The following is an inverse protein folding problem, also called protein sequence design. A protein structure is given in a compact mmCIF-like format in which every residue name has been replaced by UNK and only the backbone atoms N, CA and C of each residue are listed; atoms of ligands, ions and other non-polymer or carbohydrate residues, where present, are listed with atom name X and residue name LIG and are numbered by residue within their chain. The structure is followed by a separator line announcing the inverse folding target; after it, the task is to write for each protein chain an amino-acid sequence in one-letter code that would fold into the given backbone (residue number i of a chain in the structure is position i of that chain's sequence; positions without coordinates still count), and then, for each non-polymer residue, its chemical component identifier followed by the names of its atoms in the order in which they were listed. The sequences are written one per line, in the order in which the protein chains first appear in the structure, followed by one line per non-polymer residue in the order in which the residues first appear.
data_IF_740621010358
#
_entry.id   IF_740621010358
#
_cell.length_a   1.000
_cell.length_b   1.000
_cell.length_c   1.000
_cell.angle_alpha   90.00
_cell.angle_beta   90.00
_cell.angle_gamma   90.00
#
_symmetry.space_group_name_H-M   'P 1'
#
loop_
_entity.id
_entity.type
_entity.pdbx_description
1 polymer ?
#
# COMPACT_ATOMS: atom_id res chain seq x y z
N UNK A 1 -6.17 -6.13 -3.97
CA UNK A 1 -5.28 -6.15 -2.93
C UNK A 1 -5.45 -4.85 -2.30
N UNK A 2 -5.61 -4.63 -0.93
CA UNK A 2 -5.38 -3.64 -0.16
C UNK A 2 -4.62 -3.45 0.81
N UNK A 3 -3.75 -1.93 0.78
CA UNK A 3 -2.36 -1.95 0.93
C UNK A 3 -2.91 -0.79 1.76
N UNK A 4 -2.64 -0.58 3.07
CA UNK A 4 -2.79 0.59 4.27
C UNK A 4 -1.94 1.17 4.73
N UNK A 5 -1.27 2.50 4.37
CA UNK A 5 -0.44 3.36 4.85
C UNK A 5 -0.82 4.26 6.16
N UNK A 6 0.12 4.01 7.05
CA UNK A 6 -0.05 4.83 8.01
C UNK A 6 1.77 5.27 8.71
N UNK A 7 1.27 6.71 9.56
CA UNK A 7 2.46 7.09 10.52
C UNK A 7 2.22 7.31 11.77
N UNK A 8 3.05 7.17 12.57
CA UNK A 8 3.68 7.82 14.04
C UNK A 8 3.83 9.19 14.19
N UNK A 9 2.91 10.37 14.98
CA UNK A 9 3.84 11.28 14.91
C UNK A 9 5.46 11.30 15.37
N UNK A 10 6.14 12.11 14.90
CA UNK A 10 7.97 12.29 15.48
C UNK A 10 8.84 10.92 14.47
N UNK A 11 8.10 9.86 13.81
CA UNK A 11 8.88 8.71 12.84
C UNK A 11 9.00 8.95 11.79
N UNK A 12 10.17 8.36 11.40
CA UNK A 12 10.50 8.49 9.82
C UNK A 12 9.87 7.05 9.21
N UNK A 13 9.30 6.51 9.75
CA UNK A 13 8.79 4.97 9.23
C UNK A 13 7.65 5.29 8.79
N UNK A 14 6.95 4.25 8.11
CA UNK A 14 5.47 4.09 7.43
C UNK A 14 5.02 2.58 8.21
N UNK A 15 4.26 2.87 8.53
CA UNK A 15 3.40 1.00 9.32
C UNK A 15 2.61 0.97 7.40
N UNK A 16 3.07 -0.31 7.13
CA UNK A 16 2.37 -0.62 5.83
C UNK A 16 1.58 -2.48 6.06
N UNK A 17 0.28 -2.28 6.22
CA UNK A 17 -0.67 -3.45 6.05
C UNK A 17 -0.98 -3.74 4.68
N UNK A 18 -0.97 -5.17 4.51
CA UNK A 18 -0.94 -5.04 2.65
C UNK A 18 -1.35 -6.72 2.62
N UNK A 19 -3.07 -6.25 2.07
CA UNK A 19 -4.01 -8.12 2.14
C UNK A 19 -3.79 -7.55 0.91
N UNK A 20 -3.36 -9.53 0.70
CA UNK A 20 -3.53 -9.94 -0.91
C UNK A 20 -4.16 -11.04 -1.11
N UNK A 21 -5.05 -11.08 -1.57
CA UNK A 21 -5.66 -12.55 -1.98
C UNK A 21 -4.93 -13.84 -2.38
N UNK A 22 -4.94 -14.03 -0.98
CA UNK A 22 -4.10 -16.04 -1.52
C UNK A 22 -4.54 -16.57 -3.34
N UNK A 23 -5.87 -16.54 -3.68
CA UNK A 23 -5.44 -16.91 -4.87
C UNK A 23 -4.62 -16.26 -6.08
N UNK A 24 -4.55 -15.02 -5.80
CA UNK A 24 -4.17 -14.10 -6.80
C UNK A 24 -2.58 -14.81 -6.52
N UNK A 25 -2.13 -15.01 -5.28
CA UNK A 25 -0.40 -15.21 -4.81
C UNK A 25 -0.59 -17.27 -5.02
N UNK A 26 -1.51 -17.75 -4.89
CA UNK A 26 -1.56 -18.82 -5.74
C UNK A 26 -0.87 -19.30 -6.90
N UNK A 27 -1.94 -18.22 -7.66
CA UNK A 27 -1.73 -18.08 -9.54
C UNK A 27 -0.56 -17.90 -9.87
N UNK A 28 0.55 -17.00 -8.90
CA UNK A 28 1.81 -16.91 -9.47
C UNK A 28 3.09 -17.42 -8.97
N UNK A 29 2.52 -18.37 -7.42
CA UNK A 29 3.34 -18.70 -6.63
C UNK A 29 3.25 -20.21 -6.62
N UNK A 30 2.18 -20.43 -7.08
CA UNK A 30 2.18 -21.98 -6.99
C UNK A 30 1.99 -22.81 -5.67
N UNK A 31 1.29 -21.96 -4.62
CA UNK A 31 1.03 -22.35 -3.00
C UNK A 31 0.50 -23.61 -2.84
N UNK A 32 -0.17 -24.18 -3.97
CA UNK A 32 -1.10 -25.37 -3.72
C UNK A 32 -0.03 -26.68 -3.94
N UNK A 33 0.66 -27.23 -3.58
CA UNK A 33 1.92 -28.31 -3.37
C UNK A 33 1.21 -29.40 -4.41
N UNK A 34 0.03 -29.89 -3.26
CA UNK A 34 -0.28 -30.91 -3.81
C UNK A 34 -1.53 -31.47 -4.55
N UNK A 35 -1.83 -29.75 -5.64
CA UNK A 35 -3.14 -29.96 -6.55
C UNK A 35 -3.89 -30.32 -5.97
N UNK A 36 -4.68 -30.33 -5.00
CA UNK A 36 -6.16 -30.53 -4.12
C UNK A 36 -7.25 -29.37 -4.51
N UNK A 37 -6.63 -28.41 -4.91
CA UNK A 37 -7.16 -27.13 -5.12
C UNK A 37 -7.96 -25.99 -3.45
N UNK A 38 -6.93 -26.76 -2.37
CA UNK A 38 -7.24 -26.57 -1.17
C UNK A 38 -5.89 -25.58 -0.17
N UNK A 39 -6.32 -24.72 -0.25
CA UNK A 39 -5.03 -24.05 0.46
C UNK A 39 -4.99 -24.21 1.81
N UNK A 40 -3.82 -24.54 2.38
CA UNK A 40 -3.72 -25.14 3.85
C UNK A 40 -3.08 -23.95 4.51
N UNK A 41 -2.75 -23.43 5.94
CA UNK A 41 -2.33 -23.04 6.80
C UNK A 41 -0.91 -23.07 6.30
N UNK A 42 -0.68 -24.29 6.54
CA UNK A 42 0.79 -25.24 6.26
C UNK A 42 1.42 -24.71 5.14
N UNK A 43 0.45 -25.01 4.22
CA UNK A 43 1.40 -24.53 3.02
C UNK A 43 1.63 -22.91 2.50
N UNK A 44 0.99 -22.21 3.36
CA UNK A 44 0.80 -20.74 2.74
C UNK A 44 1.79 -20.60 3.81
N UNK A 45 2.55 -20.93 4.99
CA UNK A 45 3.37 -20.63 6.10
C UNK A 45 5.04 -21.53 5.79
N UNK A 46 4.81 -22.58 4.98
CA UNK A 46 6.09 -22.94 4.28
C UNK A 46 6.54 -21.52 3.25
N UNK A 47 5.80 -21.18 3.00
CA UNK A 47 6.10 -20.05 1.48
C UNK A 47 5.72 -18.58 2.13
N UNK A 48 5.89 -18.30 3.04
CA UNK A 48 5.71 -16.76 3.40
C UNK A 48 6.97 -15.98 3.04
N UNK A 49 8.12 -16.45 3.05
CA UNK A 49 9.09 -15.33 2.80
C UNK A 49 9.25 -15.47 1.61
N UNK A 50 8.54 -16.67 0.61
CA UNK A 50 8.47 -16.24 -0.58
C UNK A 50 7.51 -15.22 -1.63
N UNK A 51 6.39 -15.46 -0.48
CA UNK A 51 4.89 -14.37 -0.27
C UNK A 51 5.62 -12.64 0.08
N UNK A 52 6.31 -12.87 0.76
CA UNK A 52 7.01 -11.71 1.49
C UNK A 52 8.05 -10.53 0.39
N UNK A 53 8.61 -11.47 -0.40
CA UNK A 53 9.54 -11.25 -1.42
C UNK A 53 8.86 -10.79 -2.67
N UNK A 54 7.81 -11.78 -2.97
CA UNK A 54 6.86 -11.00 -4.14
C UNK A 54 6.62 -9.99 -4.13
N UNK A 55 6.05 -10.21 -2.89
CA UNK A 55 5.01 -8.44 -2.43
C UNK A 55 6.38 -7.45 -2.74
N UNK A 56 6.92 -7.46 -1.90
CA UNK A 56 8.22 -6.24 -1.62
C UNK A 56 8.56 -5.95 -3.16
N UNK A 57 9.27 -7.13 -3.80
CA UNK A 57 9.16 -6.38 -5.20
C UNK A 57 8.53 -5.61 -5.66
N UNK A 58 7.74 -5.92 -5.50
CA UNK A 58 6.35 -4.84 -6.58
C UNK A 58 5.54 -3.88 -5.93
N UNK A 59 6.19 -3.39 -5.00
CA UNK A 59 5.70 -1.86 -4.29
C UNK A 59 6.88 -1.01 -4.04
N UNK A 60 7.09 0.25 -4.28
CA UNK A 60 8.20 0.89 -4.00
C UNK A 60 7.47 2.02 -3.18
N UNK A 61 8.09 2.51 -2.42
CA UNK A 61 7.74 3.69 -1.62
C UNK A 61 9.23 5.01 -1.60
N UNK A 62 8.79 6.04 -1.84
CA UNK A 62 9.83 7.16 -1.80
C UNK A 62 9.19 8.45 -1.17
N UNK A 63 9.99 9.31 -0.68
CA UNK A 63 9.80 10.44 -0.23
C UNK A 63 10.95 11.24 -0.43
N UNK A 64 11.08 12.86 -0.18
CA UNK A 64 11.93 13.41 -0.71
C UNK A 64 13.03 12.90 -1.35
N UNK A 65 12.30 12.42 -2.84
CA UNK A 65 13.54 11.80 -3.69
C UNK A 65 14.76 11.06 -3.25
N UNK A 66 14.06 9.93 -1.99
CA UNK A 66 14.70 9.06 -1.38
C UNK A 66 14.15 7.52 -1.49
N UNK A 67 14.26 6.46 -1.89
CA UNK A 67 13.59 5.14 -1.59
C UNK A 67 13.59 4.82 0.10
N UNK A 68 12.16 4.28 0.38
CA UNK A 68 11.92 3.65 1.80
C UNK A 68 12.20 2.55 1.94
N UNK A 69 13.00 1.78 2.20
CA UNK A 69 13.22 0.38 2.47
C UNK A 69 12.10 -0.42 2.76
N UNK A 70 11.80 -1.27 2.37
CA UNK A 70 10.01 -2.24 2.84
C UNK A 70 11.32 -3.18 3.61
N UNK A 71 10.24 -3.59 5.08
CA UNK A 71 10.97 -4.44 5.86
C UNK A 71 9.83 -4.91 6.77
N UNK A 72 9.49 -6.74 6.86
CA UNK A 72 8.68 -7.03 7.57
C UNK A 72 8.98 -6.99 9.14
N UNK A 73 7.67 -6.81 9.54
CA UNK A 73 7.82 -6.40 10.85
C UNK A 73 7.02 -7.16 12.08
N UNK A 74 6.32 -8.29 11.37
CA UNK A 74 5.94 -9.66 11.50
C UNK A 74 5.60 -10.76 10.61
N UNK A 75 5.46 -11.75 11.11
CA UNK A 75 5.15 -12.97 10.60
C UNK A 75 3.77 -12.90 9.77
N UNK A 76 4.14 -13.39 8.42
CA UNK A 76 2.57 -13.42 7.84
C UNK A 76 1.35 -14.23 8.71
N UNK A 77 0.08 -13.48 8.05
CA UNK A 77 -0.70 -14.03 9.47
C UNK A 77 -2.17 -14.12 7.59
N UNK A 78 -3.29 -14.74 7.99
CA UNK A 78 -4.63 -14.93 7.18
C UNK A 78 -5.63 -14.24 7.86
N UNK A 79 -6.48 -13.67 6.82
CA UNK A 79 -7.39 -12.25 7.37
C UNK A 79 -8.32 -12.86 6.46
N UNK A 80 -9.87 -12.86 6.71
CA UNK A 80 -10.70 -13.12 5.87
C UNK A 80 -11.47 -11.77 5.46
N UNK A 81 -11.83 -11.53 4.14
CA UNK A 81 -12.53 -10.73 3.85
C UNK A 81 -13.93 -11.00 2.97
N UNK A 82 -15.18 -10.18 2.35
CA UNK A 82 -16.00 -11.17 2.04
C UNK A 82 -15.84 -11.98 0.65
N UNK A 83 -14.72 -11.72 -0.33
CA UNK A 83 -14.40 -12.37 -0.71
C UNK A 83 -13.35 -13.42 -1.09
N UNK A 84 -12.92 -13.98 0.25
CA UNK A 84 -12.02 -14.66 0.18
C UNK A 84 -11.40 -14.93 1.40
N UNK A 85 -10.20 -15.31 1.39
CA UNK A 85 -8.81 -15.41 2.26
C UNK A 85 -7.76 -14.50 1.88
N UNK A 86 -7.17 -13.88 2.66
CA UNK A 86 -5.85 -13.04 2.21
C UNK A 86 -4.61 -13.44 3.21
N UNK A 87 -3.89 -13.00 2.52
CA UNK A 87 -2.22 -12.85 3.38
C UNK A 87 -2.25 -11.39 3.73
N UNK A 88 -1.99 -11.50 4.99
CA UNK A 88 -1.89 -10.16 5.57
C UNK A 88 -0.56 -10.23 5.97
N UNK A 89 0.08 -8.92 5.22
CA UNK A 89 2.02 -8.83 5.27
C UNK A 89 1.87 -7.81 6.17
N UNK A 90 2.74 -7.87 7.27
CA UNK A 90 3.17 -6.71 8.46
C UNK A 90 4.37 -6.15 7.96
N UNK A 91 4.52 -4.78 7.14
CA UNK A 91 5.77 -4.42 6.75
C UNK A 91 6.09 -2.74 7.16
N UNK A 92 7.08 -2.55 7.67
CA UNK A 92 7.56 -0.81 7.39
C UNK A 92 8.51 -0.77 6.02
N UNK A 93 7.75 0.67 6.42
CA UNK A 93 9.04 1.69 4.95
C UNK A 93 9.98 2.49 6.47
N UNK A 94 11.14 2.36 6.17
CA UNK A 94 11.74 3.29 6.67
C UNK A 94 12.35 4.50 5.27
N UNK A 95 11.98 5.68 5.73
CA UNK A 95 12.20 6.43 5.05
C UNK A 95 13.38 7.60 5.46
N UNK A 96 14.55 7.92 4.88
CA UNK A 96 15.54 8.57 5.07
C UNK A 96 15.16 9.83 5.47
N UNK A 97 14.29 10.29 4.31
CA UNK A 97 13.57 11.89 5.08
C UNK A 97 11.76 11.81 4.91
N UNK A 98 10.75 12.08 5.67
CA UNK A 98 10.30 11.94 5.42
C UNK A 98 9.08 12.98 5.12
N UNK A 99 9.25 13.42 3.79
CA UNK A 99 8.56 14.62 3.27
C UNK A 99 7.27 14.95 3.35
N UNK A 100 6.78 15.50 2.82
CA UNK A 100 5.39 15.98 2.89
C UNK A 100 4.47 15.37 1.70
N UNK A 101 4.42 14.33 0.92
CA UNK A 101 4.47 13.37 -0.18
C UNK A 101 5.17 12.41 -0.09
N UNK A 102 4.66 11.00 -0.10
CA UNK A 102 5.45 9.80 -0.05
C UNK A 102 4.75 9.55 -2.31
N UNK A 103 5.57 9.16 -2.83
CA UNK A 103 5.27 8.41 -3.84
C UNK A 103 5.62 7.07 -3.78
N UNK A 104 4.35 6.53 -4.29
CA UNK A 104 3.87 5.25 -3.98
C UNK A 104 3.99 4.03 -5.56
N UNK A 105 5.16 3.47 -6.01
CA UNK A 105 4.54 2.56 -7.33
C UNK A 105 4.34 1.12 -6.87
N UNK A 106 3.29 0.65 -7.19
CA UNK A 106 2.87 -0.47 -7.21
C UNK A 106 2.42 -1.20 -8.38
N UNK A 107 2.79 -2.67 -8.77
CA UNK A 107 3.23 -3.59 -9.83
C UNK A 107 3.08 -5.12 -9.75
N UNK A 108 2.26 -4.78 -8.46
CA UNK A 108 1.65 -6.43 -7.70
C UNK A 108 1.00 -7.01 -9.03
N UNK A 109 0.97 -8.30 -9.66
CA UNK A 109 0.20 -8.77 -10.88
C UNK A 109 -0.08 -8.30 -11.66
N UNK A 110 0.73 -7.24 -11.91
CA UNK A 110 0.35 -6.06 -13.73
C UNK A 110 0.76 -7.25 -14.76
N UNK A 111 1.89 -7.76 -14.61
CA UNK A 111 2.19 -8.66 -15.79
C UNK A 111 1.84 -9.93 -16.19
N UNK A 112 0.92 -10.40 -15.25
CA UNK A 112 0.01 -11.70 -15.42
C UNK A 112 -1.33 -11.25 -15.28
N UNK A 113 -1.86 -9.93 -14.70
CA UNK A 113 -3.27 -9.37 -14.95
C UNK A 113 -2.81 -8.68 -14.75
N UNK A 114 -3.66 -7.89 -16.33
CA UNK A 114 -3.85 -6.16 -16.65
C UNK A 114 -5.04 -6.06 -15.77
N UNK A 115 -5.63 -6.65 -15.31
CA UNK A 115 -7.14 -6.13 -14.38
C UNK A 115 -7.13 -5.98 -13.59
N UNK A 116 -5.88 -6.69 -13.08
CA UNK A 116 -5.70 -6.19 -10.92
C UNK A 116 -5.73 -5.05 -11.05
N UNK A 117 -6.17 -4.56 -9.91
CA UNK A 117 -5.90 -3.55 -9.41
C UNK A 117 -5.58 -3.18 -7.76
N UNK A 118 -5.17 -2.49 -7.29
CA UNK A 118 -4.34 -2.15 -5.81
C UNK A 118 -5.06 -1.03 -5.20
N UNK A 119 -6.12 -1.09 -4.14
CA UNK A 119 -6.79 0.16 -3.02
C UNK A 119 -4.92 0.17 -2.57
N UNK A 120 -4.87 1.33 -2.40
CA UNK A 120 -3.91 1.61 -1.24
C UNK A 120 -4.55 3.12 -0.45
N UNK A 121 -4.70 2.88 0.33
CA UNK A 121 -4.89 3.49 1.64
C UNK A 121 -4.35 4.52 2.76
N UNK A 122 -4.04 5.71 2.52
CA UNK A 122 -3.64 6.67 3.88
C UNK A 122 -4.27 7.11 4.75
N UNK A 123 -3.56 6.49 6.48
CA UNK A 123 -4.47 7.17 7.35
C UNK A 123 -3.63 7.86 7.92
N UNK A 124 -4.00 9.49 8.36
CA UNK A 124 -3.23 10.10 8.78
C UNK A 124 -3.13 9.73 10.75
N UNK A 125 -1.97 10.69 10.99
CA UNK A 125 -1.63 10.33 12.73
C UNK A 125 -3.11 10.94 13.35
N UNK A 126 -3.73 10.40 14.21
CA UNK A 126 -4.84 10.41 14.66
C UNK A 126 -6.87 10.04 14.00
N UNK A 127 -6.03 8.75 13.00
CA UNK A 127 -7.41 8.42 12.45
C UNK A 127 -8.61 9.19 11.77
N UNK A 128 -8.48 10.76 11.49
CA UNK A 128 -9.57 11.27 11.26
C UNK A 128 -9.70 11.70 9.90
N UNK A 129 -8.28 11.66 8.75
CA UNK A 129 -8.70 11.37 7.33
C UNK A 129 -7.80 10.60 7.01
N UNK A 130 -8.41 10.06 6.08
CA UNK A 130 -8.14 8.66 4.90
C UNK A 130 -8.33 9.38 3.54
N UNK A 131 -6.71 9.40 2.59
CA UNK A 131 -6.92 9.09 1.45
C UNK A 131 -7.39 8.16 0.53
N UNK A 132 -7.94 7.67 0.05
CA UNK A 132 -7.66 6.73 -1.08
C UNK A 132 -7.28 7.07 -2.52
N UNK A 133 -6.26 5.59 -3.01
CA UNK A 133 -5.52 5.81 -4.85
C UNK A 133 -5.96 4.49 -5.35
N UNK A 134 -6.64 4.40 -6.35
CA UNK A 134 -6.68 3.29 -6.68
C UNK A 134 -5.64 3.06 -7.80
N UNK A 135 -4.70 1.97 -7.76
CA UNK A 135 -3.16 1.47 -9.13
C UNK A 135 -3.55 0.54 -9.74
N UNK A 136 -3.67 0.72 -10.69
CA UNK A 136 -3.97 -0.15 -11.74
C UNK A 136 -2.29 0.15 -13.07
N UNK A 137 -2.51 -0.89 -14.33
CA UNK A 137 -1.19 -0.67 -14.96
C UNK A 137 -1.00 0.64 -15.99
N UNK A 138 -2.30 1.61 -16.04
CA UNK A 138 -2.19 3.11 -16.39
C UNK A 138 -1.69 3.85 -15.51
N UNK A 139 -1.77 3.68 -14.11
CA UNK A 139 -1.76 4.32 -13.13
C UNK A 139 -0.67 3.60 -12.01
N UNK A 140 0.42 3.24 -12.29
CA UNK A 140 1.22 2.44 -11.53
C UNK A 140 1.81 3.46 -10.24
N UNK A 141 2.13 4.80 -10.29
CA UNK A 141 2.92 5.48 -9.62
C UNK A 141 2.09 6.57 -9.32
N UNK A 142 2.05 7.14 -8.13
CA UNK A 142 1.01 8.07 -7.64
C UNK A 142 1.68 8.37 -6.56
N UNK A 143 1.17 9.83 -6.23
CA UNK A 143 1.72 10.17 -4.81
C UNK A 143 0.58 10.78 -3.71
N UNK A 144 1.02 10.43 -2.71
CA UNK A 144 -0.26 10.34 -1.41
C UNK A 144 0.47 11.60 -0.57
N UNK A 145 -0.58 13.01 0.08
CA UNK A 145 0.15 14.03 0.75
C UNK A 145 -0.30 13.46 2.12
N UNK A 146 0.67 13.32 2.77
CA UNK A 146 1.09 12.70 4.43
C UNK A 146 0.17 14.04 5.09
N UNK A 147 0.51 15.23 4.71
CA UNK A 147 -0.41 15.66 5.49
C UNK A 147 -1.91 16.56 4.49
N UNK A 148 -3.11 16.71 5.28
CA UNK A 148 -3.69 17.70 4.83
C UNK A 148 -2.97 19.55 4.52
N UNK A 149 -3.47 20.35 3.33
CA UNK A 149 -2.94 21.25 3.63
C UNK A 149 -3.00 21.61 4.75
N UNK A 150 -2.41 22.73 5.19
CA UNK A 150 -3.06 23.88 6.33
C UNK A 150 -3.90 24.36 5.53
N UNK A 151 -5.13 25.30 7.35
CA UNK A 151 -6.03 25.57 6.83
C UNK A 151 -5.64 27.14 6.14
N UNK A 152 -4.20 27.65 6.12
CA UNK A 152 -3.80 29.08 5.67
C UNK A 152 -3.77 28.38 4.11
N UNK A 153 -2.81 27.79 3.81
CA UNK A 153 -3.16 27.15 2.67
C UNK A 153 -4.53 27.23 1.84
N UNK A 154 -5.32 26.22 2.48
CA UNK A 154 -7.21 26.50 1.86
C UNK A 154 -7.16 27.52 1.73
N UNK A 155 -7.27 28.40 2.90
CA UNK A 155 -7.79 29.84 2.83
C UNK A 155 -7.26 30.83 1.42
N UNK A 156 -5.82 31.06 1.41
CA UNK A 156 -5.23 31.32 0.53
C UNK A 156 -5.77 30.84 -1.04
N UNK A 157 -6.03 29.43 -1.11
CA UNK A 157 -6.45 29.15 -2.51
C UNK A 157 -7.67 29.80 -2.34
N UNK A 158 -8.74 29.69 -1.55
CA UNK A 158 -10.35 30.16 -1.49
C UNK A 158 -10.31 31.95 -1.52
N UNK A 159 -9.66 32.39 -1.09
CA UNK A 159 -8.82 34.05 -1.42
C UNK A 159 -8.82 33.94 -2.75
N UNK A 160 -7.68 33.39 -3.61
CA UNK A 160 -7.08 33.36 -4.69
C UNK A 160 -8.65 33.20 -5.81
N UNK A 161 -9.08 32.29 -5.56
CA UNK A 161 -10.83 31.65 -6.41
C UNK A 161 -10.89 32.84 -6.11
N UNK A 162 -11.60 33.60 -4.86
CA UNK A 162 -12.94 34.66 -5.06
C UNK A 162 -12.34 35.66 -5.39
N UNK A 163 -10.82 35.90 -5.69
CA UNK A 163 -10.31 37.28 -6.29
C UNK A 163 -11.02 37.29 -7.76
N UNK A 164 -10.31 36.21 -8.26
CA UNK A 164 -10.96 35.34 -9.89
C UNK A 164 -12.64 35.94 -10.27
N UNK A 165 -13.40 35.11 -9.22
CA UNK A 165 -14.71 35.69 -9.73
C UNK A 165 -15.31 36.74 -9.31
N UNK A 166 -14.64 37.68 -8.94
CA UNK A 166 -15.20 39.09 -8.73
C UNK A 166 -14.91 39.70 -9.87
N UNK A 167 -13.90 39.72 -10.36
CA UNK A 167 -13.56 40.48 -11.72
C UNK A 167 -14.32 39.52 -13.36
#
# INVERSE_FOLDING_TARGET
SYLTLSASEGSNALTVRWDIALRDLDYVLQLDRDGDAKLTWGEVRQRADDITRYATRHLALASGGAPCPLQATAPLQLDRHSDGTYAALALSARCPQLAQAVTVTYSLLFDVDPSHRGLVQWVAPGGTDAQALVFGTDSAEQSLRLQPPSWAETLRQYIWEGVWHIW
#
